data_IF_224981201065
#
_entry.id   IF_224981201065
#
_cell.length_a   1.000
_cell.length_b   1.000
_cell.length_c   1.000
_cell.angle_alpha   90.00
_cell.angle_beta   90.00
_cell.angle_gamma   90.00
#
_symmetry.space_group_name_H-M   'P 1'
#
loop_
_entity.id
_entity.type
_entity.pdbx_description
1 polymer ?
#
# COMPACT_ATOMS: atom_id res chain seq x y z
N UNK A 1 -3.69 13.92 -21.94
CA UNK A 1 -4.13 14.89 -20.97
C UNK A 1 -5.47 14.64 -21.13
N UNK A 2 -6.39 14.07 -20.79
CA UNK A 2 -8.00 14.19 -20.76
C UNK A 2 -8.01 14.83 -19.48
N UNK A 3 -8.48 16.40 -20.00
CA UNK A 3 -9.12 16.89 -18.60
C UNK A 3 -10.92 16.44 -18.33
N UNK A 4 -10.86 15.77 -17.65
CA UNK A 4 -12.07 15.07 -16.43
C UNK A 4 -13.15 16.32 -16.30
N UNK A 5 -13.70 16.76 -17.13
CA UNK A 5 -14.56 17.87 -17.00
C UNK A 5 -15.73 17.58 -16.04
N UNK A 6 -15.78 18.69 -14.89
CA UNK A 6 -16.88 18.47 -13.48
C UNK A 6 -18.06 19.19 -13.93
N UNK A 7 -18.65 17.87 -14.75
CA UNK A 7 -20.06 18.58 -15.44
C UNK A 7 -21.15 18.84 -14.14
N UNK A 8 -20.79 18.21 -12.82
CA UNK A 8 -21.83 18.74 -11.82
C UNK A 8 -22.09 19.56 -11.03
N UNK A 9 -20.58 20.12 -11.11
CA UNK A 9 -20.11 21.22 -10.05
C UNK A 9 -19.55 20.89 -9.06
N UNK A 10 -19.60 19.56 -8.60
CA UNK A 10 -18.72 18.85 -7.18
C UNK A 10 -17.79 19.32 -6.88
N UNK A 11 -17.43 19.49 -5.34
CA UNK A 11 -16.63 19.78 -4.05
C UNK A 11 -15.74 18.07 -4.34
N UNK A 12 -14.16 18.71 -3.96
CA UNK A 12 -13.73 17.39 -4.28
C UNK A 12 -13.51 17.25 -2.54
N UNK A 13 -14.12 16.16 -1.89
CA UNK A 13 -13.24 15.73 -0.56
C UNK A 13 -11.97 15.40 -0.20
N UNK A 14 -11.24 16.15 0.71
CA UNK A 14 -9.74 16.52 0.80
C UNK A 14 -10.08 14.90 1.72
N UNK A 15 -8.42 13.80 1.71
CA UNK A 15 -8.81 13.04 2.21
C UNK A 15 -8.14 12.50 3.70
N UNK A 16 -7.73 13.93 4.00
CA UNK A 16 -7.57 14.07 5.22
C UNK A 16 -8.97 14.24 6.44
N UNK A 17 -9.72 14.82 5.98
CA UNK A 17 -11.34 14.52 6.57
C UNK A 17 -11.91 13.04 6.11
N UNK A 18 -11.00 12.13 5.55
CA UNK A 18 -11.92 10.71 5.90
C UNK A 18 -11.08 9.75 6.28
N UNK A 19 -11.54 9.19 7.33
CA UNK A 19 -10.82 8.27 8.07
C UNK A 19 -11.46 6.98 7.50
N UNK A 20 -10.64 6.15 7.15
CA UNK A 20 -11.66 4.75 7.27
C UNK A 20 -9.98 3.73 7.93
N UNK A 21 -11.02 2.60 8.31
CA UNK A 21 -9.87 1.65 8.86
C UNK A 21 -10.74 0.45 8.62
N UNK A 22 -9.58 -0.46 8.57
CA UNK A 22 -10.41 -2.20 8.95
C UNK A 22 -9.67 -2.78 9.94
N UNK A 23 -10.64 -3.56 10.54
CA UNK A 23 -10.64 -4.59 11.65
C UNK A 23 -10.59 -5.82 10.75
N UNK A 24 -9.88 -6.36 11.02
CA UNK A 24 -10.12 -8.33 10.50
C UNK A 24 -9.81 -8.99 11.95
N UNK A 25 -11.21 -9.75 12.44
CA UNK A 25 -11.05 -10.72 13.24
C UNK A 25 -12.16 -11.78 13.03
N UNK A 26 -11.41 -13.26 13.09
CA UNK A 26 -11.94 -14.25 13.44
C UNK A 26 -12.97 -14.73 12.23
N UNK A 27 -12.39 -14.10 10.31
CA UNK A 27 -13.05 -14.28 9.28
C UNK A 27 -14.13 -13.46 9.05
N UNK A 28 -14.32 -12.24 9.80
CA UNK A 28 -15.20 -10.97 9.67
C UNK A 28 -14.28 -10.10 9.44
N UNK A 29 -14.26 -9.41 8.44
CA UNK A 29 -13.80 -8.03 8.46
C UNK A 29 -14.88 -6.62 8.48
N UNK A 30 -14.42 -5.85 9.02
CA UNK A 30 -15.38 -4.53 9.77
C UNK A 30 -14.61 -3.37 9.07
N UNK A 31 -15.11 -2.72 8.07
CA UNK A 31 -14.94 -1.32 7.78
C UNK A 31 -15.32 0.04 8.46
N UNK A 32 -14.63 0.54 9.50
CA UNK A 32 -14.82 1.64 10.04
C UNK A 32 -14.97 3.28 8.87
N UNK A 33 -15.83 3.71 8.77
CA UNK A 33 -15.47 5.39 8.24
C UNK A 33 -16.06 6.14 9.39
N UNK A 34 -15.21 7.38 9.54
CA UNK A 34 -15.16 8.59 9.84
C UNK A 34 -14.85 9.83 9.00
N UNK A 35 -16.01 10.43 8.96
CA UNK A 35 -15.82 11.59 8.09
C UNK A 35 -16.39 13.01 8.84
N UNK A 36 -15.43 14.16 8.47
CA UNK A 36 -15.49 15.71 8.48
C UNK A 36 -15.75 16.11 7.63
N UNK A 37 -17.15 17.05 7.12
CA UNK A 37 -17.74 17.44 6.70
C UNK A 37 -18.25 18.84 6.50
N UNK A 38 -17.95 19.15 7.71
CA UNK A 38 -17.87 20.67 8.49
C UNK A 38 -17.61 22.29 6.91
N UNK A 39 -16.27 21.48 6.31
CA UNK A 39 -15.83 22.79 5.51
C UNK A 39 -16.53 22.78 4.28
N UNK A 40 -17.33 21.77 4.22
CA UNK A 40 -18.14 21.69 2.81
C UNK A 40 -19.08 22.11 2.50
N UNK A 41 -19.68 22.93 1.34
CA UNK A 41 -21.21 23.53 1.64
C UNK A 41 -22.03 22.75 1.14
N UNK A 42 -22.29 21.90 1.64
CA UNK A 42 -23.19 20.59 1.38
C UNK A 42 -24.40 20.26 2.50
N UNK A 43 -26.04 20.07 1.99
CA UNK A 43 -26.76 19.91 2.55
C UNK A 43 -26.87 18.68 3.74
N UNK A 44 -27.20 19.02 4.85
CA UNK A 44 -27.68 18.15 6.12
C UNK A 44 -28.27 17.04 5.70
N UNK A 45 -29.57 17.33 4.79
CA UNK A 45 -30.31 16.23 4.08
C UNK A 45 -29.72 15.71 2.88
N UNK A 46 -28.29 16.24 2.20
CA UNK A 46 -27.57 15.19 1.47
C UNK A 46 -26.89 13.95 1.94
N UNK A 47 -27.41 12.82 1.25
CA UNK A 47 -27.37 11.04 1.58
C UNK A 47 -25.71 11.51 1.26
N UNK A 48 -24.83 10.18 1.97
CA UNK A 48 -23.49 9.73 2.46
C UNK A 48 -23.79 8.30 1.55
N UNK A 49 -23.18 8.05 1.01
CA UNK A 49 -22.75 6.76 0.55
C UNK A 49 -20.89 6.66 0.55
N UNK A 50 -20.75 5.33 0.90
CA UNK A 50 -19.13 4.96 1.08
C UNK A 50 -19.15 3.61 -0.29
N UNK A 51 -18.27 3.56 -1.31
CA UNK A 51 -18.48 2.28 -1.93
C UNK A 51 -16.95 1.84 -2.09
N UNK A 52 -16.71 0.64 -1.40
CA UNK A 52 -16.04 0.00 -1.25
C UNK A 52 -15.85 -0.88 -2.57
N UNK A 53 -14.52 -0.35 -3.49
CA UNK A 53 -14.25 -0.96 -4.73
C UNK A 53 -13.00 -1.81 -4.64
N UNK A 54 -12.59 -2.89 -5.39
CA UNK A 54 -11.70 -4.23 -6.24
C UNK A 54 -11.68 -3.96 -7.41
N UNK A 55 -11.05 -3.49 -7.82
CA UNK A 55 -10.64 -3.48 -9.51
C UNK A 55 -11.80 -3.18 -10.24
N UNK A 56 -12.25 -3.37 -11.07
CA UNK A 56 -13.23 -3.36 -12.32
C UNK A 56 -14.79 -3.80 -11.57
N UNK A 57 -14.75 -4.91 -10.88
CA UNK A 57 -15.65 -5.85 -11.26
C UNK A 57 -17.01 -5.83 -9.55
N UNK A 58 -15.61 -5.72 -8.57
CA UNK A 58 -16.11 -5.91 -7.22
C UNK A 58 -16.70 -4.95 -6.58
N UNK A 59 -17.61 -4.10 -6.26
CA UNK A 59 -17.80 -2.94 -5.41
C UNK A 59 -19.09 -3.29 -4.71
N UNK A 60 -18.77 -3.49 -2.92
CA UNK A 60 -20.15 -2.84 -2.38
C UNK A 60 -20.13 -1.64 -1.70
N UNK A 61 -21.27 -1.41 -1.51
CA UNK A 61 -21.67 0.06 -1.59
C UNK A 61 -22.50 0.19 0.03
N UNK A 62 -22.60 0.94 0.71
CA UNK A 62 -22.30 1.54 2.15
C UNK A 62 -23.34 2.53 2.12
N UNK A 63 -24.73 2.53 2.73
CA UNK A 63 -25.62 4.18 3.15
C UNK A 63 -24.58 4.34 3.91
N UNK A 64 -23.93 5.26 4.22
CA UNK A 64 -23.35 5.87 5.40
C UNK A 64 -23.86 6.41 6.38
N UNK A 65 -24.92 7.21 5.66
CA UNK A 65 -26.39 7.83 6.35
C UNK A 65 -25.99 9.47 5.51
N UNK A 66 -26.72 10.48 6.29
CA UNK A 66 -27.05 11.86 5.95
C UNK A 66 -25.51 12.65 6.40
N UNK A 67 -25.78 13.47 5.66
CA UNK A 67 -23.95 14.69 5.33
C UNK A 67 -24.56 15.43 7.19
N UNK A 68 -25.32 15.71 7.84
CA UNK A 68 -25.65 16.13 9.05
C UNK A 68 -24.89 15.37 10.03
N UNK A 69 -24.86 14.32 10.07
CA UNK A 69 -23.98 13.45 11.09
C UNK A 69 -22.69 13.90 10.91
N UNK A 70 -22.36 14.01 9.68
CA UNK A 70 -20.24 14.67 9.21
C UNK A 70 -20.04 16.00 9.63
N UNK A 71 -21.54 16.87 9.90
CA UNK A 71 -20.76 18.36 9.90
C UNK A 71 -20.90 19.06 10.76
N UNK A 72 -20.69 17.68 12.20
CA UNK A 72 -19.99 18.38 13.58
C UNK A 72 -18.89 18.48 13.59
N UNK A 73 -18.31 19.15 14.25
CA UNK A 73 -16.98 19.33 14.86
C UNK A 73 -16.24 18.28 15.21
N UNK A 74 -16.82 17.37 15.51
CA UNK A 74 -16.17 16.14 16.10
C UNK A 74 -16.37 15.00 14.48
N UNK A 75 -16.74 15.18 13.41
CA UNK A 75 -17.66 14.40 12.38
C UNK A 75 -18.24 13.80 13.01
N UNK A 76 -18.66 12.02 11.94
CA UNK A 76 -19.50 11.38 12.31
C UNK A 76 -18.82 10.23 11.98
N UNK A 77 -19.19 8.96 12.60
CA UNK A 77 -18.93 7.79 11.67
C UNK A 77 -20.09 6.28 11.76
N UNK A 78 -19.26 5.55 10.88
CA UNK A 78 -20.32 4.52 10.30
C UNK A 78 -19.40 3.46 10.35
N UNK A 79 -20.27 2.28 10.40
CA UNK A 79 -19.51 1.01 10.04
C UNK A 79 -19.92 -0.14 9.55
N UNK A 80 -19.20 -0.68 8.51
CA UNK A 80 -20.03 -1.78 7.61
C UNK A 80 -18.96 -3.28 7.56
N UNK A 81 -20.09 -4.17 7.38
CA UNK A 81 -18.94 -5.57 7.03
C UNK A 81 -18.64 -5.77 5.25
N UNK A 82 -17.17 -5.37 5.63
CA UNK A 82 -16.59 -5.62 4.32
C UNK A 82 -15.86 -7.29 3.71
N UNK A 83 -16.38 -8.19 4.40
CA UNK A 83 -15.76 -9.91 4.28
C UNK A 83 -15.60 -10.32 3.16
N UNK A 84 -16.96 -10.24 2.67
CA UNK A 84 -16.93 -10.03 0.73
C UNK A 84 -16.11 -9.54 -0.05
N UNK A 85 -15.29 -8.35 0.22
CA UNK A 85 -14.27 -7.99 -0.50
C UNK A 85 -13.35 -8.68 -0.62
N UNK A 86 -13.18 -9.73 0.00
CA UNK A 86 -11.98 -10.71 0.12
C UNK A 86 -10.74 -9.91 0.31
N UNK A 87 -9.73 -10.18 -0.20
CA UNK A 87 -7.89 -9.21 -0.43
C UNK A 87 -8.74 -7.92 0.12
N UNK A 88 -8.40 -7.33 1.09
CA UNK A 88 -8.69 -5.85 1.80
C UNK A 88 -7.26 -4.97 0.95
N UNK A 89 -5.61 -5.30 0.79
CA UNK A 89 -4.85 -4.69 0.52
C UNK A 89 -5.42 -3.57 -0.60
N UNK A 90 -6.04 -4.17 -2.18
CA UNK A 90 -6.04 -3.77 -3.01
C UNK A 90 -7.44 -2.90 -3.09
N UNK A 91 -8.12 -2.76 -1.95
CA UNK A 91 -9.83 -2.30 -1.87
C UNK A 91 -9.23 -0.60 -1.41
N UNK A 92 -10.25 -0.05 -2.41
CA UNK A 92 -10.32 1.87 -2.51
C UNK A 92 -11.79 1.52 -1.94
N UNK A 93 -11.80 3.17 -1.50
CA UNK A 93 -13.38 3.87 -1.21
C UNK A 93 -13.38 4.88 -2.09
N UNK A 94 -14.46 5.20 -2.26
CA UNK A 94 -15.22 6.45 -2.38
C UNK A 94 -16.27 6.56 -1.70
N UNK A 95 -16.27 8.32 -1.07
CA UNK A 95 -16.97 8.86 -0.64
C UNK A 95 -18.18 9.53 -1.61
N UNK A 96 -19.42 9.31 -1.66
CA UNK A 96 -20.12 10.14 -2.50
C UNK A 96 -21.04 10.92 -1.90
N UNK A 97 -21.55 12.53 -2.05
CA UNK A 97 -22.53 12.90 -1.29
C UNK A 97 -23.54 13.40 -2.07
N UNK A 98 -24.68 13.21 -1.49
CA UNK A 98 -25.47 12.73 -3.46
C UNK A 98 -26.64 13.87 -2.78
N UNK A 99 -27.28 14.75 -3.62
CA UNK A 99 -28.98 15.32 -3.00
C UNK A 99 -29.73 14.28 -3.45
N UNK A 100 -30.80 13.88 -2.55
CA UNK A 100 -31.89 13.32 -1.94
C UNK A 100 -32.58 13.78 -3.41
N UNK A 101 -32.80 14.58 -3.66
CA UNK A 101 -34.38 15.20 -4.71
C UNK A 101 -33.62 15.11 -6.55
N UNK A 102 -32.62 14.84 -6.66
CA UNK A 102 -31.88 14.87 -7.71
C UNK A 102 -31.17 14.03 -8.26
N UNK A 103 -30.54 13.13 -7.44
CA UNK A 103 -29.46 12.46 -7.22
C UNK A 103 -28.20 12.70 -7.92
N UNK A 104 -28.29 14.11 -7.74
CA UNK A 104 -26.71 14.79 -8.17
C UNK A 104 -26.04 14.87 -7.33
N UNK A 105 -24.84 14.29 -7.73
CA UNK A 105 -23.01 14.18 -7.22
C UNK A 105 -22.80 15.35 -6.65
N UNK A 106 -22.97 16.04 -5.29
CA UNK A 106 -22.69 17.49 -4.67
C UNK A 106 -20.82 17.19 -4.09
N UNK A 107 -20.44 15.79 -3.24
CA UNK A 107 -19.37 16.40 -3.42
C UNK A 107 -18.68 14.74 -3.31
N UNK A 108 -17.39 14.73 -3.72
CA UNK A 108 -16.69 13.25 -3.71
C UNK A 108 -15.18 13.24 -3.41
N UNK A 109 -14.77 11.70 -2.81
CA UNK A 109 -13.76 11.66 -3.11
C UNK A 109 -13.34 10.34 -3.35
N UNK A 110 -12.03 9.73 -4.22
CA UNK A 110 -11.92 8.81 -4.98
C UNK A 110 -10.64 8.15 -4.46
N UNK A 111 -10.39 6.88 -4.39
CA UNK A 111 -9.28 6.33 -4.30
C UNK A 111 -8.59 6.77 -2.55
N UNK A 112 -9.50 6.54 -1.86
CA UNK A 112 -9.16 6.47 -0.32
C UNK A 112 -8.91 5.23 -0.19
N UNK A 113 -7.66 4.79 0.67
CA UNK A 113 -7.02 3.67 1.24
C UNK A 113 -7.38 3.58 3.19
N UNK A 114 -8.13 2.22 3.24
CA UNK A 114 -8.30 2.36 4.52
C UNK A 114 -6.72 2.18 5.09
N UNK A 115 -6.52 2.37 6.41
CA UNK A 115 -5.51 2.73 7.58
C UNK A 115 -5.88 1.53 8.40
N UNK A 116 -4.21 0.94 9.35
CA UNK A 116 -4.21 -0.28 9.72
C UNK A 116 -4.39 1.03 11.14
N UNK A 117 -5.25 -0.03 12.36
CA UNK A 117 -5.74 0.57 13.94
C UNK A 117 -4.33 0.36 14.38
N UNK A 118 -3.11 0.20 14.43
CA UNK A 118 -1.75 0.38 14.30
C UNK A 118 -1.52 1.67 13.97
N UNK A 119 -1.74 2.21 12.82
CA UNK A 119 -0.93 3.46 12.38
C UNK A 119 -1.80 4.60 12.63
N UNK A 120 -1.15 5.22 13.90
CA UNK A 120 -1.21 6.93 14.14
C UNK A 120 -0.12 7.49 13.45
N UNK A 121 0.75 6.45 12.40
CA UNK A 121 1.98 6.87 11.51
C UNK A 121 1.14 7.11 10.40
N UNK A 122 1.59 7.98 9.60
CA UNK A 122 1.51 8.47 8.16
C UNK A 122 1.58 7.36 7.62
N UNK A 123 0.79 7.04 6.95
CA UNK A 123 0.34 5.86 5.11
C UNK A 123 1.86 5.56 5.13
N UNK A 124 2.44 4.78 5.62
CA UNK A 124 3.70 3.97 4.69
C UNK A 124 3.25 3.26 3.90
N UNK A 125 3.59 3.71 2.26
CA UNK A 125 3.32 2.61 1.63
C UNK A 125 4.43 1.88 1.59
N UNK A 126 3.54 0.33 1.49
CA UNK A 126 5.11 -0.58 1.24
C UNK A 126 5.92 -0.81 0.59
N UNK A 127 7.55 -0.04 0.95
CA UNK A 127 8.62 -0.30 0.31
C UNK A 127 8.85 -1.24 -0.69
N UNK A 128 8.26 -2.57 -0.53
CA UNK A 128 8.33 -3.99 -1.65
C UNK A 128 6.31 -4.15 -1.50
N UNK A 129 6.03 -3.34 -2.96
CA UNK A 129 4.54 -4.22 -3.53
C UNK A 129 4.24 -5.40 -3.55
N UNK A 130 3.67 -6.21 -3.20
CA UNK A 130 3.47 -8.02 -3.61
C UNK A 130 2.58 -7.40 -4.82
N UNK A 131 2.46 -8.06 -5.34
CA UNK A 131 1.57 -8.87 -6.31
C UNK A 131 1.55 -10.02 -7.31
N UNK A 132 0.04 -10.77 -7.23
CA UNK A 132 0.34 -12.26 -7.43
C UNK A 132 -0.17 -12.06 -9.34
N UNK A 133 0.69 -13.09 -9.79
CA UNK A 133 0.53 -12.92 -11.32
C UNK A 133 0.92 -14.28 -11.97
N UNK A 134 0.52 -15.02 -13.19
CA UNK A 134 0.88 -15.99 -13.82
C UNK A 134 2.58 -15.62 -14.70
N UNK A 135 3.59 -16.62 -14.08
CA UNK A 135 4.43 -16.46 -13.90
C UNK A 135 4.89 -17.58 -15.09
N UNK A 136 4.13 -17.92 -16.10
CA UNK A 136 4.30 -19.43 -17.30
C UNK A 136 5.54 -19.94 -16.74
N UNK A 137 5.49 -20.66 -14.98
CA UNK A 137 6.43 -21.57 -14.65
C UNK A 137 7.78 -21.15 -13.96
N UNK A 138 7.56 -19.81 -13.73
CA UNK A 138 8.24 -19.15 -12.47
C UNK A 138 7.68 -18.85 -11.37
N UNK A 139 8.88 -18.58 -10.29
CA UNK A 139 8.41 -18.58 -9.14
C UNK A 139 7.94 -17.16 -8.39
N UNK A 140 9.02 -16.21 -8.95
CA UNK A 140 9.53 -14.65 -8.94
C UNK A 140 9.63 -14.10 -9.80
N UNK A 141 9.65 -12.70 -9.77
CA UNK A 141 10.46 -11.86 -10.55
C UNK A 141 10.25 -10.53 -9.39
N UNK A 142 10.92 -9.44 -10.56
CA UNK A 142 10.84 -7.96 -9.71
C UNK A 142 10.47 -7.04 -11.09
N UNK A 143 9.62 -6.49 -10.85
CA UNK A 143 8.84 -5.30 -11.79
C UNK A 143 9.09 -3.95 -11.09
N UNK A 144 9.42 -2.60 -12.14
CA UNK A 144 9.19 -1.92 -12.21
C UNK A 144 10.25 -1.13 -10.71
N UNK A 145 11.70 -1.45 -11.39
CA UNK A 145 13.03 -1.86 -10.97
C UNK A 145 13.29 0.08 -10.81
N UNK A 146 13.41 0.80 -11.91
CA UNK A 146 13.37 1.88 -11.76
C UNK A 146 12.19 3.01 -11.45
N UNK A 147 11.58 2.63 -10.98
CA UNK A 147 9.89 3.36 -9.71
C UNK A 147 10.47 2.98 -8.42
N UNK A 148 9.40 2.12 -8.42
CA UNK A 148 8.69 1.18 -6.60
C UNK A 148 8.84 -0.01 -7.11
N UNK A 149 9.64 -0.63 -6.52
CA UNK A 149 9.90 -2.28 -6.97
C UNK A 149 9.27 -2.82 -6.68
N UNK A 150 8.62 -3.84 -7.16
CA UNK A 150 7.69 -4.67 -7.32
C UNK A 150 7.55 -5.96 -7.09
N UNK A 151 7.43 -6.68 -6.34
CA UNK A 151 7.45 -7.88 -6.22
C UNK A 151 6.70 -8.99 -6.62
N UNK A 152 6.84 -9.49 -7.73
CA UNK A 152 5.59 -10.27 -8.45
C UNK A 152 5.69 -11.71 -8.23
N UNK A 153 4.49 -12.81 -7.71
CA UNK A 153 4.93 -13.45 -7.00
C UNK A 153 3.73 -14.63 -8.21
N UNK A 154 4.27 -15.95 -8.51
CA UNK A 154 3.29 -16.53 -9.25
C UNK A 154 1.72 -16.84 -8.25
N UNK A 155 0.80 -16.46 -9.69
CA UNK A 155 -0.20 -16.82 -8.58
C UNK A 155 -1.00 -18.20 -8.20
N UNK A 156 -0.14 -19.34 -8.78
CA UNK A 156 0.09 -20.86 -8.22
C UNK A 156 0.59 -20.60 -6.86
N UNK A 157 1.18 -20.12 -6.11
CA UNK A 157 2.13 -20.26 -5.05
C UNK A 157 1.19 -20.44 -4.13
N UNK A 158 -0.54 -19.71 -3.86
CA UNK A 158 -1.28 -19.33 -2.72
C UNK A 158 -1.69 -18.09 -3.20
N UNK A 159 -2.68 -17.51 -2.02
CA UNK A 159 -3.30 -16.16 -2.13
C UNK A 159 -2.07 -15.20 -1.08
N UNK A 160 -1.84 -13.64 -1.70
CA UNK A 160 -0.96 -12.91 -0.99
C UNK A 160 -0.85 -13.15 0.63
N UNK A 161 -1.89 -13.13 1.22
CA UNK A 161 -2.28 -13.31 2.83
C UNK A 161 -1.84 -14.91 3.18
N UNK A 162 -1.71 -15.66 2.48
CA UNK A 162 -1.31 -17.08 3.28
C UNK A 162 0.23 -16.92 2.95
N UNK A 163 0.72 -15.94 1.84
CA UNK A 163 2.14 -15.69 1.57
C UNK A 163 3.18 -14.94 2.64
N UNK A 164 2.25 -13.76 2.83
CA UNK A 164 2.89 -12.99 3.97
C UNK A 164 3.46 -13.52 4.99
N UNK A 165 3.18 -15.12 5.59
CA UNK A 165 3.16 -15.75 6.33
C UNK A 165 4.05 -17.16 6.38
N UNK A 166 4.38 -16.99 4.58
CA UNK A 166 4.44 -18.64 4.54
C UNK A 166 6.35 -18.19 4.74
N UNK A 167 6.66 -19.84 4.75
CA UNK A 167 8.41 -20.22 4.78
C UNK A 167 8.86 -19.76 3.52
N UNK A 168 8.17 -19.55 2.18
CA UNK A 168 8.30 -19.62 1.10
C UNK A 168 8.92 -17.99 0.49
N UNK A 169 7.96 -16.94 1.26
CA UNK A 169 8.33 -15.52 1.00
C UNK A 169 9.81 -15.49 2.11
N UNK A 170 9.70 -15.95 3.57
CA UNK A 170 10.82 -15.85 3.83
C UNK A 170 12.48 -16.34 3.38
N UNK A 171 12.21 -17.49 2.25
CA UNK A 171 12.90 -18.01 1.83
C UNK A 171 13.89 -16.90 0.63
N UNK A 172 12.67 -16.16 -0.29
CA UNK A 172 13.01 -15.64 -1.16
C UNK A 172 13.51 -14.29 -1.08
N UNK A 173 13.32 -13.45 -0.10
CA UNK A 173 13.11 -11.92 0.75
C UNK A 173 14.42 -11.72 0.65
N UNK A 174 15.10 -12.63 1.32
CA UNK A 174 17.46 -12.54 0.81
C UNK A 174 17.39 -11.88 -0.19
N UNK A 175 17.18 -12.85 -1.55
CA UNK A 175 17.58 -13.40 -2.77
C UNK A 175 16.14 -11.48 -3.56
N UNK A 176 15.53 -11.08 -2.79
CA UNK A 176 14.73 -9.83 -3.86
C UNK A 176 15.50 -8.73 -2.96
N UNK A 177 15.66 -8.60 -1.82
CA UNK A 177 16.51 -7.68 -1.51
C UNK A 177 17.57 -7.35 -2.04
N UNK A 178 18.25 -8.44 -2.08
CA UNK A 178 19.85 -8.70 -2.78
C UNK A 178 19.73 -7.64 -4.01
N UNK A 179 18.75 -8.18 -4.81
CA UNK A 179 18.73 -7.80 -6.48
C UNK A 179 18.20 -6.11 -6.73
N UNK A 180 17.64 -6.00 -5.34
CA UNK A 180 16.76 -4.78 -5.76
C UNK A 180 18.06 -3.56 -5.19
N UNK A 181 19.22 -4.26 -4.21
CA UNK A 181 20.41 -3.09 -3.69
C UNK A 181 20.83 -3.37 -4.69
N UNK A 182 21.76 -4.00 -5.70
CA UNK A 182 22.36 -4.12 -6.86
C UNK A 182 22.07 -3.32 -7.93
N UNK A 183 20.58 -3.72 -8.28
CA UNK A 183 20.39 -2.55 -9.46
C UNK A 183 20.50 -1.25 -8.78
N UNK A 184 19.73 -0.83 -7.68
CA UNK A 184 19.84 0.51 -7.43
C UNK A 184 21.23 1.26 -6.97
N UNK A 185 22.12 0.64 -6.80
CA UNK A 185 23.63 0.59 -6.74
C UNK A 185 24.37 0.46 -8.00
N UNK A 186 23.86 0.19 -9.11
CA UNK A 186 24.93 0.17 -10.33
C UNK A 186 23.46 1.56 -11.28
N UNK A 187 22.67 1.38 -11.52
CA UNK A 187 22.13 2.82 -11.67
C UNK A 187 22.12 4.11 -11.18
N UNK A 188 22.83 4.11 -10.01
CA UNK A 188 23.31 5.48 -9.41
C UNK A 188 24.71 5.91 -9.48
N UNK A 189 25.58 4.69 -10.12
CA UNK A 189 26.85 4.91 -10.15
C UNK A 189 26.69 5.66 -11.97
N UNK A 190 25.97 5.31 -12.23
CA UNK A 190 25.45 6.08 -14.18
C UNK A 190 24.87 7.54 -14.14
N UNK A 191 24.00 7.44 -13.13
CA UNK A 191 23.85 8.91 -12.65
C UNK A 191 24.80 10.40 -12.44
N UNK A 192 24.82 10.60 -13.16
CA UNK A 192 25.84 12.11 -13.15
C UNK A 192 25.09 12.89 -12.18
N UNK A 193 25.91 13.60 -10.45
CA UNK A 193 24.91 13.96 -9.66
C UNK A 193 23.87 15.77 -10.33
N UNK A 194 22.56 15.41 -10.59
CA UNK A 194 22.21 16.74 -11.53
C UNK A 194 21.42 17.15 -9.69
N UNK A 195 21.68 18.30 -9.30
CA UNK A 195 20.84 19.30 -8.11
C UNK A 195 20.02 19.82 -7.90
N UNK A 196 19.14 19.42 -9.36
CA UNK A 196 18.03 19.88 -8.83
C UNK A 196 16.61 19.22 -8.70
N UNK A 197 16.81 18.17 -8.67
CA UNK A 197 15.38 17.33 -8.21
C UNK A 197 15.13 17.34 -6.95
N UNK A 198 14.74 17.74 -5.95
CA UNK A 198 14.78 17.42 -4.63
C UNK A 198 13.56 15.83 -4.28
N UNK A 199 13.07 15.36 -4.98
CA UNK A 199 12.33 14.00 -4.95
C UNK A 199 12.83 13.05 -4.62
N UNK A 200 12.96 12.61 -3.12
CA UNK A 200 13.51 11.32 -2.74
C UNK A 200 12.99 10.58 -3.44
N UNK A 201 13.82 10.02 -4.39
CA UNK A 201 13.61 8.64 -5.14
C UNK A 201 13.44 7.91 -4.48
N UNK A 202 12.26 6.53 -4.68
CA UNK A 202 12.37 5.38 -3.45
C UNK A 202 14.19 4.58 -3.88
N UNK A 203 14.39 4.83 -5.07
CA UNK A 203 16.41 4.86 -4.96
C UNK A 203 16.57 4.82 -3.56
N UNK A 204 16.78 6.06 -3.37
CA UNK A 204 17.79 6.77 -2.16
C UNK A 204 17.46 6.15 -0.82
N UNK A 205 16.08 5.30 -0.81
CA UNK A 205 15.39 4.66 0.58
C UNK A 205 15.69 3.53 0.30
N UNK A 206 16.03 2.72 -0.27
CA UNK A 206 16.99 1.52 -0.75
C UNK A 206 18.30 1.41 -0.37
N UNK A 207 19.37 2.27 -0.91
CA UNK A 207 20.40 2.49 0.14
C UNK A 207 20.57 2.92 0.81
N UNK A 208 20.06 4.07 1.53
CA UNK A 208 19.93 4.42 2.92
C UNK A 208 19.62 3.18 4.20
N UNK A 209 18.44 2.10 3.41
CA UNK A 209 18.38 1.31 4.32
C UNK A 209 19.41 -0.01 4.18
N UNK A 210 19.95 -0.45 3.00
CA UNK A 210 20.64 -1.23 2.82
C UNK A 210 22.25 -0.50 3.40
N UNK A 211 22.89 0.58 3.38
CA UNK A 211 24.09 1.32 4.24
C UNK A 211 23.27 0.67 5.66
N UNK A 212 22.25 0.80 6.30
CA UNK A 212 21.77 0.82 7.65
C UNK A 212 22.57 -0.78 8.14
N UNK A 213 21.59 -1.46 7.36
CA UNK A 213 21.89 -3.09 7.39
C UNK A 213 23.23 -3.68 6.97
N UNK A 214 23.79 -3.26 5.72
CA UNK A 214 25.68 -3.12 5.96
C UNK A 214 25.96 -2.58 7.48
N UNK A 215 25.63 -1.86 7.77
CA UNK A 215 26.55 -1.11 8.78
C UNK A 215 27.53 0.05 8.02
N UNK A 216 27.71 -0.18 7.33
CA UNK A 216 28.42 1.17 6.10
C UNK A 216 28.31 1.45 5.07
N UNK A 217 28.43 2.69 4.25
CA UNK A 217 27.43 3.23 3.19
C UNK A 217 27.81 2.43 1.94
N UNK A 218 26.98 2.51 1.14
CA UNK A 218 27.25 1.54 -0.41
C UNK A 218 28.46 2.34 -1.05
N UNK A 219 29.26 1.18 -1.51
CA UNK A 219 30.60 2.06 -2.28
C UNK A 219 30.06 2.83 -3.50
N UNK A 220 31.03 3.59 -3.89
CA UNK A 220 30.42 4.79 -4.82
C UNK A 220 31.64 4.42 -5.64
N UNK A 221 31.37 4.28 -7.28
CA UNK A 221 32.21 3.98 -8.47
C UNK A 221 32.84 2.87 -8.07
N UNK A 222 32.09 2.03 -7.59
CA UNK A 222 32.63 0.28 -7.51
C UNK A 222 31.75 -0.28 -8.73
N UNK A 223 32.76 -1.41 -8.86
CA UNK A 223 32.85 -2.76 -9.59
C UNK A 223 31.92 -3.25 -8.91
N UNK A 224 30.69 -4.00 -10.19
CA UNK A 224 29.79 -5.16 -9.67
C UNK A 224 29.80 -5.89 -8.62
N UNK A 225 31.26 -6.72 -8.47
CA UNK A 225 31.52 -7.31 -7.54
C UNK A 225 31.82 -6.57 -6.13
N UNK A 226 31.76 -5.34 -6.21
CA UNK A 226 31.90 -5.02 -4.36
C UNK A 226 30.63 -4.21 -4.25
N UNK A 227 29.60 -4.16 -5.15
CA UNK A 227 28.35 -3.89 -5.05
C UNK A 227 27.35 -4.82 -4.54
N UNK A 228 27.86 -6.27 -5.04
CA UNK A 228 27.28 -7.28 -4.81
C UNK A 228 28.01 -8.03 -3.80
N UNK A 229 28.89 -7.85 -2.75
CA UNK A 229 29.53 -8.07 -1.38
C UNK A 229 28.82 -7.54 -0.42
N UNK A 230 28.48 -5.71 -0.90
CA UNK A 230 27.92 -5.25 0.20
C UNK A 230 26.56 -5.26 0.52
N UNK A 231 25.89 -5.82 -1.03
CA UNK A 231 24.18 -6.14 -1.28
C UNK A 231 24.58 -7.16 -0.44
N UNK A 232 24.99 -8.73 -0.44
CA UNK A 232 25.11 -9.60 0.26
C UNK A 232 25.66 -9.03 2.14
N UNK A 233 25.62 -8.91 2.36
CA UNK A 233 26.32 -7.87 3.85
C UNK A 233 24.75 -6.91 4.28
N UNK A 234 24.37 -6.70 3.53
CA UNK A 234 23.15 -5.26 3.94
C UNK A 234 22.07 -6.64 4.15
N UNK A 235 22.06 -7.60 3.05
CA UNK A 235 21.30 -8.98 3.19
C UNK A 235 21.08 -9.63 4.40
N UNK A 236 22.48 -10.21 4.80
CA UNK A 236 22.98 -10.50 6.07
C UNK A 236 22.36 -9.76 7.41
N UNK A 237 22.55 -8.36 7.42
CA UNK A 237 21.58 -7.32 7.98
C UNK A 237 20.21 -7.70 8.37
N UNK A 238 19.22 -7.27 7.34
CA UNK A 238 18.00 -7.32 6.81
C UNK A 238 17.44 -8.79 7.64
N UNK A 239 18.15 -9.87 7.22
CA UNK A 239 17.70 -11.50 7.88
C UNK A 239 17.99 -11.31 8.99
N UNK A 240 18.92 -10.54 9.88
CA UNK A 240 18.82 -10.46 11.42
C UNK A 240 18.00 -9.72 11.70
N UNK A 241 17.84 -8.35 11.37
CA UNK A 241 16.16 -7.30 12.06
C UNK A 241 15.29 -7.97 11.74
N UNK A 242 14.95 -8.77 10.40
CA UNK A 242 13.79 -9.11 10.38
C UNK A 242 13.48 -10.66 11.07
N UNK A 243 14.44 -11.14 11.67
CA UNK A 243 14.59 -12.39 12.30
C UNK A 243 14.09 -13.49 11.51
N UNK A 244 14.68 -13.79 10.13
CA UNK A 244 14.26 -14.51 9.05
C UNK A 244 14.45 -16.24 8.94
N UNK A 245 15.76 -15.95 9.73
CA UNK A 245 16.47 -17.64 10.04
C UNK A 245 15.16 -18.18 11.42
N UNK A 246 15.20 -17.14 12.19
CA UNK A 246 14.14 -17.74 13.55
C UNK A 246 13.00 -18.85 13.19
N UNK A 247 12.60 -17.81 11.81
CA UNK A 247 11.37 -17.83 11.77
C UNK A 247 11.14 -19.01 11.00
N UNK A 248 11.82 -19.12 9.47
CA UNK A 248 12.43 -20.40 8.74
C UNK A 248 12.61 -21.66 9.43
N UNK A 249 13.37 -22.06 10.85
CA UNK A 249 13.72 -22.56 11.12
C UNK A 249 12.73 -23.48 12.43
N UNK A 250 11.37 -22.26 13.05
CA UNK A 250 10.53 -22.10 13.09
C UNK A 250 9.51 -23.50 12.45
N UNK A 251 9.30 -23.11 11.50
CA UNK A 251 8.55 -23.85 9.82
C UNK A 251 9.33 -25.41 10.25
N UNK A 252 10.66 -25.21 9.96
CA UNK A 252 11.08 -26.68 9.64
C UNK A 252 10.74 -27.90 10.47
N UNK A 253 10.86 -27.19 12.30
CA UNK A 253 10.96 -28.22 13.45
C UNK A 253 9.02 -28.52 13.56
N UNK A 254 8.37 -27.60 13.12
CA UNK A 254 6.86 -28.06 13.18
C UNK A 254 6.25 -28.96 12.06
N UNK A 255 7.20 -29.60 11.42
CA UNK A 255 7.12 -30.96 9.80
C UNK A 255 7.36 -31.92 10.12
N UNK A 256 8.44 -32.09 11.48
CA UNK A 256 8.70 -33.29 12.07
C UNK A 256 7.62 -33.60 13.19
#
# INVERSE_FOLDING_TARGET
MSRRFNFTGRVRIHKDDIRITIDSSNGSSICSVCLRLEEYSVPSDARVIVEAERGRALRLRHEWGYAGNALSSEGGCSAFDVSSMGDLEDVRFRVLVVEPSTSRLLAAAEGVEAHSNDDIQESQRSLLPIVMKDLYGGVWELEDMDGTPTLALDINLGTKNELKSSPVLFSILPGVVRAILVYQALERSDEEPDEDTGDSTSATRWLELGSKWAGFPCPGNAEYRDIDDWAQKAVTGFCREKKLRSRLCSFMSQED
#
